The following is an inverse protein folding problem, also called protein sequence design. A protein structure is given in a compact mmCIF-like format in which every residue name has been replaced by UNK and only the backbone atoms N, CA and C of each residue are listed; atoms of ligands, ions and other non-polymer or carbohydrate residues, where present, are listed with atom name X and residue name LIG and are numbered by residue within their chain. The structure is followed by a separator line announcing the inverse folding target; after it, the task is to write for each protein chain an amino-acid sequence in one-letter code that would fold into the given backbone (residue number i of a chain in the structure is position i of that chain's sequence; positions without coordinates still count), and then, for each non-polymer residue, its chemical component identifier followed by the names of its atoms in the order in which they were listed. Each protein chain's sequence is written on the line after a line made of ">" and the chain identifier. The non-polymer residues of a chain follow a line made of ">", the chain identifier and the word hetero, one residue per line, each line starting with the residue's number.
data_IF_400722533927
#
_entry.id   IF_400722533927
#
_cell.length_a   1.000
_cell.length_b   1.000
_cell.length_c   1.000
_cell.angle_alpha   90.00
_cell.angle_beta   90.00
_cell.angle_gamma   90.00
#
_symmetry.space_group_name_H-M   'P 1'
#
loop_
_entity.id
_entity.type
_entity.pdbx_description
1 polymer ?
#
# COMPACT_ATOMS: atom_id res chain seq x y z
N UNK A 1 -11.28 -92.92 -28.94
CA UNK A 1 -11.02 -92.82 -27.32
C UNK A 1 -12.72 -92.26 -27.16
N UNK A 2 -13.56 -92.93 -26.65
CA UNK A 2 -15.06 -92.44 -26.47
C UNK A 2 -14.87 -92.01 -25.00
N UNK A 3 -15.10 -90.57 -24.74
CA UNK A 3 -15.30 -89.85 -23.55
C UNK A 3 -15.95 -90.71 -22.78
N UNK A 4 -15.99 -91.26 -22.06
CA UNK A 4 -17.12 -91.54 -20.83
C UNK A 4 -17.83 -90.65 -20.42
N UNK A 5 -19.59 -90.65 -20.18
CA UNK A 5 -20.56 -89.76 -19.26
C UNK A 5 -19.15 -89.24 -18.11
N UNK A 6 -19.13 -90.04 -17.14
CA UNK A 6 -18.19 -89.71 -16.37
C UNK A 6 -17.31 -89.00 -16.27
N UNK A 7 -16.14 -88.98 -17.04
CA UNK A 7 -15.36 -88.07 -17.77
C UNK A 7 -16.16 -86.64 -18.01
N UNK A 8 -17.19 -86.62 -18.72
CA UNK A 8 -18.07 -85.28 -19.02
C UNK A 8 -18.22 -84.94 -17.61
N UNK A 9 -19.27 -85.69 -16.80
CA UNK A 9 -19.27 -85.08 -15.17
C UNK A 9 -18.12 -84.59 -14.55
N UNK A 10 -17.14 -85.16 -14.40
CA UNK A 10 -16.00 -84.45 -13.48
C UNK A 10 -15.41 -83.29 -13.76
N UNK A 11 -14.95 -83.71 -15.36
CA UNK A 11 -14.79 -81.98 -15.89
C UNK A 11 -15.97 -81.31 -16.00
N UNK A 12 -17.03 -80.92 -16.10
CA UNK A 12 -18.33 -80.38 -15.60
C UNK A 12 -18.38 -79.24 -14.48
N UNK A 13 -17.77 -80.28 -13.25
CA UNK A 13 -17.74 -80.17 -12.11
C UNK A 13 -16.42 -79.13 -11.51
N UNK A 14 -15.24 -79.19 -12.26
CA UNK A 14 -14.13 -78.60 -12.44
C UNK A 14 -14.14 -77.37 -12.87
N UNK A 15 -14.96 -77.23 -14.07
CA UNK A 15 -15.88 -75.51 -14.39
C UNK A 15 -16.29 -75.47 -13.72
N UNK A 16 -17.12 -75.76 -12.99
CA UNK A 16 -18.24 -74.70 -12.23
C UNK A 16 -17.07 -74.56 -10.62
N UNK A 17 -16.43 -75.23 -10.23
CA UNK A 17 -15.67 -74.88 -9.20
C UNK A 17 -14.69 -73.78 -9.63
N UNK A 18 -13.77 -73.93 -10.70
CA UNK A 18 -13.51 -72.78 -11.73
C UNK A 18 -13.83 -71.44 -11.50
N UNK A 19 -15.24 -71.61 -12.31
CA UNK A 19 -15.95 -70.44 -12.27
C UNK A 19 -16.04 -69.94 -10.88
N UNK A 20 -16.78 -70.45 -9.94
CA UNK A 20 -16.78 -69.71 -8.27
C UNK A 20 -15.60 -69.33 -7.92
N UNK A 21 -14.46 -69.97 -7.87
CA UNK A 21 -13.17 -68.81 -7.66
C UNK A 21 -12.84 -67.71 -8.49
N UNK A 22 -13.18 -67.70 -9.94
CA UNK A 22 -13.26 -66.66 -10.83
C UNK A 22 -14.19 -65.56 -10.59
N UNK A 23 -14.76 -66.15 -9.59
CA UNK A 23 -16.11 -64.85 -9.54
C UNK A 23 -15.62 -64.54 -7.94
N UNK A 24 -15.10 -65.17 -6.89
CA UNK A 24 -14.60 -64.86 -6.51
C UNK A 24 -13.45 -63.88 -6.14
N UNK A 25 -12.94 -64.23 -6.72
CA UNK A 25 -11.38 -63.25 -7.54
C UNK A 25 -11.79 -61.84 -7.93
N UNK A 26 -13.06 -61.93 -8.56
CA UNK A 26 -13.40 -60.74 -9.65
C UNK A 26 -13.83 -60.16 -8.08
N UNK A 27 -14.71 -60.60 -7.51
CA UNK A 27 -15.73 -59.81 -6.23
C UNK A 27 -14.84 -59.04 -5.43
N UNK A 28 -13.10 -59.78 -4.86
CA UNK A 28 -12.07 -59.28 -4.26
C UNK A 28 -11.80 -57.96 -5.27
N UNK A 29 -11.39 -58.46 -6.35
CA UNK A 29 -10.72 -57.11 -6.93
C UNK A 29 -11.35 -55.67 -7.47
N UNK A 30 -12.88 -56.00 -7.20
CA UNK A 30 -13.49 -54.95 -7.58
C UNK A 30 -13.85 -54.46 -6.31
N UNK A 31 -13.89 -55.15 -4.89
CA UNK A 31 -13.47 -54.37 -3.47
C UNK A 31 -12.16 -53.75 -3.27
N UNK A 32 -11.12 -54.22 -3.83
CA UNK A 32 -9.86 -53.44 -3.95
C UNK A 32 -9.82 -51.98 -4.50
N UNK A 33 -10.36 -52.31 -5.43
CA UNK A 33 -10.34 -51.07 -6.59
C UNK A 33 -11.83 -50.06 -6.38
N UNK A 34 -12.71 -50.20 -5.50
CA UNK A 34 -13.22 -49.43 -4.44
C UNK A 34 -12.84 -48.56 -3.53
N UNK A 35 -11.99 -49.47 -2.69
CA UNK A 35 -11.18 -49.32 -1.10
C UNK A 35 -10.07 -48.05 -1.97
N UNK A 36 -8.88 -48.51 -3.01
CA UNK A 36 -8.16 -47.72 -3.16
C UNK A 36 -9.03 -46.20 -4.18
N UNK A 37 -9.81 -46.63 -4.69
CA UNK A 37 -10.44 -45.34 -5.79
C UNK A 37 -10.98 -44.34 -4.54
N UNK A 38 -11.52 -44.70 -3.05
CA UNK A 38 -12.02 -43.66 -2.02
C UNK A 38 -10.91 -43.61 -1.15
N UNK A 39 -9.59 -43.95 -1.32
CA UNK A 39 -8.60 -43.33 -0.39
C UNK A 39 -7.81 -42.28 -1.44
N UNK A 40 -8.20 -42.77 -2.66
CA UNK A 40 -7.52 -42.02 -3.71
C UNK A 40 -8.28 -40.77 -3.56
N UNK A 41 -9.49 -39.96 -3.61
CA UNK A 41 -10.04 -38.70 -3.64
C UNK A 41 -10.13 -38.89 -2.27
N UNK A 42 -10.14 -39.16 -1.46
CA UNK A 42 -9.91 -38.81 0.28
C UNK A 42 -8.45 -38.01 0.33
N UNK A 43 -7.64 -38.41 -0.55
CA UNK A 43 -5.50 -38.16 -0.31
C UNK A 43 -5.92 -36.83 -1.57
N UNK A 44 -6.81 -36.50 -2.15
CA UNK A 44 -7.10 -35.32 -3.68
C UNK A 44 -7.66 -34.29 -2.44
N UNK A 45 -8.93 -35.07 -1.94
CA UNK A 45 -9.24 -33.43 -1.46
C UNK A 45 -8.47 -33.12 -0.21
N UNK A 46 -8.18 -34.07 0.09
CA UNK A 46 -6.87 -33.61 1.24
C UNK A 46 -5.96 -32.52 1.02
N UNK A 47 -5.15 -32.85 0.11
CA UNK A 47 -4.12 -32.32 -1.06
C UNK A 47 -4.91 -30.97 -1.90
N UNK A 48 -5.65 -30.59 -1.84
CA UNK A 48 -6.32 -29.59 -2.53
C UNK A 48 -6.61 -28.81 -1.22
N UNK A 49 -7.28 -29.23 -0.26
CA UNK A 49 -7.42 -28.38 0.71
C UNK A 49 -6.28 -27.98 1.18
N UNK A 50 -4.96 -28.28 1.51
CA UNK A 50 -4.08 -28.24 1.92
C UNK A 50 -3.30 -26.97 1.50
N UNK A 51 -3.65 -26.91 -0.24
CA UNK A 51 -3.15 -26.16 -1.48
C UNK A 51 -4.10 -24.53 -1.33
N UNK A 52 -4.89 -24.78 -0.96
CA UNK A 52 -6.28 -23.82 -1.01
C UNK A 52 -5.68 -22.79 0.34
N UNK A 53 -5.52 -23.70 1.39
CA UNK A 53 -5.34 -23.20 2.98
C UNK A 53 -3.58 -22.13 2.42
N UNK A 54 -2.76 -23.45 1.94
CA UNK A 54 -0.89 -22.56 2.01
C UNK A 54 -1.07 -21.41 0.63
N UNK A 55 -1.93 -21.39 -0.16
CA UNK A 55 -2.31 -20.20 -1.14
C UNK A 55 -3.29 -19.07 -0.53
N UNK A 56 -4.35 -19.15 0.30
CA UNK A 56 -4.83 -18.31 0.64
C UNK A 56 -4.19 -17.30 1.93
N UNK A 57 -3.10 -18.45 2.79
CA UNK A 57 -1.63 -17.53 3.90
C UNK A 57 -0.69 -16.90 2.90
N UNK A 58 -0.43 -17.40 1.67
CA UNK A 58 0.42 -16.36 0.71
C UNK A 58 -0.28 -14.99 0.51
N UNK A 59 -0.82 -15.37 0.21
CA UNK A 59 -1.82 -14.04 -0.39
C UNK A 59 -1.86 -13.29 0.61
N UNK A 60 -2.46 -13.99 1.69
CA UNK A 60 -2.46 -12.26 2.81
C UNK A 60 -1.28 -12.41 3.16
N UNK A 61 -0.11 -13.35 3.35
CA UNK A 61 1.37 -12.37 3.62
C UNK A 61 1.71 -11.68 2.60
N UNK A 62 1.43 -11.40 1.41
CA UNK A 62 1.64 -10.87 0.63
C UNK A 62 0.92 -9.44 0.48
N UNK A 63 -0.40 -9.40 0.36
CA UNK A 63 -1.11 -8.11 0.96
C UNK A 63 -0.55 -7.28 2.00
N UNK A 64 -0.09 -8.07 3.15
CA UNK A 64 0.53 -7.48 4.21
C UNK A 64 1.36 -6.52 4.10
N UNK A 65 2.93 -7.53 3.32
CA UNK A 65 3.86 -6.93 2.44
C UNK A 65 3.31 -5.98 1.87
N UNK A 66 2.65 -5.70 1.25
CA UNK A 66 2.53 -4.65 -0.19
C UNK A 66 2.18 -3.45 0.45
N UNK A 67 0.92 -3.65 1.73
CA UNK A 67 0.83 -2.98 2.09
C UNK A 67 1.84 -1.73 3.50
N UNK A 68 2.25 -2.81 4.01
CA UNK A 68 3.62 -2.21 4.14
C UNK A 68 4.50 -1.37 3.78
N UNK A 69 5.19 -2.05 3.04
CA UNK A 69 6.25 -1.44 1.72
C UNK A 69 5.33 0.16 1.17
N UNK A 70 3.99 0.10 0.74
CA UNK A 70 3.42 1.27 0.58
C UNK A 70 3.29 2.16 1.52
N UNK A 71 3.45 1.98 3.28
CA UNK A 71 2.78 2.68 3.72
C UNK A 71 4.50 3.72 4.01
N UNK A 72 5.73 2.91 4.02
CA UNK A 72 7.15 3.37 4.31
C UNK A 72 7.13 3.97 2.61
N UNK A 73 7.19 3.98 1.55
CA UNK A 73 7.52 4.65 0.50
C UNK A 73 6.31 5.86 0.62
N UNK A 74 4.92 5.72 1.14
CA UNK A 74 4.16 6.92 1.15
C UNK A 74 5.24 8.09 2.34
N UNK A 75 5.71 6.96 3.65
CA UNK A 75 6.06 8.30 4.29
C UNK A 75 7.78 8.90 4.01
N UNK A 76 8.24 7.96 3.06
CA UNK A 76 9.62 8.73 2.90
C UNK A 76 9.57 9.77 2.10
N UNK A 77 8.37 9.22 0.79
CA UNK A 77 7.91 10.67 -0.46
C UNK A 77 7.37 11.76 0.90
N UNK A 78 6.29 11.65 1.72
CA UNK A 78 6.30 12.69 2.73
C UNK A 78 7.45 13.75 3.04
N UNK A 79 8.41 12.99 3.80
CA UNK A 79 9.61 13.11 4.04
C UNK A 79 10.45 14.14 2.97
N UNK A 80 10.90 13.65 2.09
CA UNK A 80 11.43 14.11 1.01
C UNK A 80 10.68 15.23 0.53
N UNK A 81 9.36 15.71 0.10
CA UNK A 81 8.64 16.45 -0.10
C UNK A 81 9.06 18.07 0.95
N UNK A 82 9.01 17.57 2.66
CA UNK A 82 9.23 18.34 3.33
C UNK A 82 10.35 19.10 3.23
N UNK A 83 11.67 18.19 3.21
CA UNK A 83 13.02 18.36 2.88
C UNK A 83 13.00 19.43 1.74
N UNK A 84 12.44 19.03 0.76
CA UNK A 84 12.18 19.90 -1.01
C UNK A 84 11.44 21.15 -0.20
N UNK A 85 10.79 21.61 0.60
CA UNK A 85 10.26 22.56 0.93
C UNK A 85 11.04 23.37 1.84
N UNK A 86 11.87 23.16 2.82
CA UNK A 86 13.06 23.49 3.47
C UNK A 86 13.74 23.91 2.67
N UNK A 87 13.85 23.26 1.58
CA UNK A 87 15.87 23.80 0.77
C UNK A 87 14.95 24.89 -0.21
N UNK A 88 13.44 25.00 -1.02
CA UNK A 88 13.27 26.37 -1.72
C UNK A 88 12.80 27.09 -0.73
N UNK A 89 12.44 27.32 0.69
CA UNK A 89 12.80 28.00 1.49
C UNK A 89 13.72 28.89 1.92
N UNK A 90 14.89 27.73 2.18
CA UNK A 90 16.05 28.35 2.35
C UNK A 90 16.92 29.09 1.51
N UNK A 91 16.93 28.57 0.51
CA UNK A 91 17.24 29.38 -0.95
C UNK A 91 16.66 30.62 -1.08
N UNK A 92 15.48 30.50 -0.85
CA UNK A 92 14.49 31.81 -1.07
C UNK A 92 14.90 33.22 -0.32
N UNK A 93 15.97 32.94 1.01
CA UNK A 93 16.16 33.68 1.68
C UNK A 93 16.97 34.71 1.36
N UNK A 94 18.29 33.90 1.12
CA UNK A 94 18.93 35.11 0.69
C UNK A 94 19.15 35.75 -0.81
N UNK A 95 18.17 35.04 -1.43
CA UNK A 95 18.18 36.05 -2.73
C UNK A 95 16.76 37.09 -2.66
N UNK A 96 15.71 37.24 -1.39
CA UNK A 96 15.12 37.98 -1.37
C UNK A 96 15.74 39.15 -0.93
N UNK A 97 16.79 39.14 0.43
CA UNK A 97 17.39 39.77 0.44
C UNK A 97 18.10 40.79 -0.35
N UNK A 98 18.29 40.20 -1.09
CA UNK A 98 19.22 40.66 -2.38
C UNK A 98 18.51 41.30 -3.21
N UNK A 99 17.72 40.42 -3.56
CA UNK A 99 16.60 41.28 -4.74
C UNK A 99 15.54 42.99 -4.10
N UNK A 100 15.71 42.65 -2.43
CA UNK A 100 15.03 44.31 -2.06
C UNK A 100 16.29 44.94 -2.02
N UNK A 101 17.71 44.57 -1.51
CA UNK A 101 18.51 45.73 -1.41
C UNK A 101 18.44 45.99 -2.90
N UNK A 102 18.64 45.28 -3.73
CA UNK A 102 18.43 45.99 -5.59
C UNK A 102 17.63 46.82 -5.70
N UNK A 103 16.56 46.92 -4.66
CA UNK A 103 15.02 47.34 -5.30
C UNK A 103 15.32 49.09 -4.33
N UNK A 104 16.34 49.35 -3.78
CA UNK A 104 16.50 50.38 -2.55
C UNK A 104 15.45 49.98 -1.31
N UNK A 105 14.56 48.66 -1.04
CA UNK A 105 14.51 48.72 0.38
C UNK A 105 15.33 48.25 1.22
N UNK A 106 15.63 49.17 1.91
CA UNK A 106 16.39 48.76 3.26
C UNK A 106 16.13 47.86 4.16
N UNK A 107 16.54 46.34 4.02
CA UNK A 107 16.36 45.22 4.65
C UNK A 107 16.94 45.37 6.04
N UNK A 108 15.91 45.42 7.23
CA UNK A 108 16.64 45.91 8.31
C UNK A 108 16.54 44.52 9.28
N UNK A 109 15.02 43.72 9.29
CA UNK A 109 15.09 42.31 9.50
C UNK A 109 14.67 41.39 8.90
N UNK A 110 14.95 39.96 9.39
CA UNK A 110 14.04 39.16 8.77
C UNK A 110 13.79 37.83 9.47
N UNK A 111 12.68 37.79 9.60
CA UNK A 111 12.67 36.29 10.19
C UNK A 111 11.91 35.55 9.41
N UNK A 112 12.51 34.00 9.71
CA UNK A 112 11.30 33.15 8.84
C UNK A 112 10.77 31.98 9.83
N UNK A 113 9.81 31.41 9.39
CA UNK A 113 9.03 30.30 9.55
C UNK A 113 8.25 30.49 10.98
N UNK A 114 7.64 31.62 10.46
CA UNK A 114 6.85 32.74 11.49
C UNK A 114 5.36 32.04 11.50
N UNK A 115 4.83 31.64 12.73
CA UNK A 115 3.33 30.85 12.69
C UNK A 115 2.71 31.63 13.65
N UNK A 116 2.05 32.10 14.00
CA UNK A 116 0.76 31.90 14.91
C UNK A 116 -0.46 31.67 15.00
N UNK A 117 -1.46 31.02 16.19
CA UNK A 117 -2.01 30.57 16.24
C UNK A 117 -3.09 31.17 17.38
N UNK A 118 -4.48 31.88 17.05
CA UNK A 118 -5.19 32.35 17.90
C UNK A 118 -6.93 31.42 17.93
N UNK A 119 -6.77 30.87 18.96
CA UNK A 119 -8.06 29.85 19.38
C UNK A 119 -8.68 29.08 17.72
N UNK A 120 -9.22 29.78 17.21
CA UNK A 120 -9.56 29.13 15.29
C UNK A 120 -8.77 29.37 14.55
N UNK A 121 -7.69 30.70 14.60
CA UNK A 121 -7.59 31.08 13.41
C UNK A 121 -5.75 30.77 13.51
N UNK A 122 -4.99 30.31 12.16
CA UNK A 122 -3.73 30.50 12.24
C UNK A 122 -3.09 31.00 11.03
N UNK A 123 -2.19 31.26 11.14
CA UNK A 123 -0.95 31.97 10.23
C UNK A 123 0.13 31.21 10.05
N UNK A 124 0.43 31.20 8.96
CA UNK A 124 2.14 30.67 8.88
C UNK A 124 2.75 31.47 7.18
N UNK A 125 3.84 32.17 7.80
CA UNK A 125 4.76 32.86 6.77
C UNK A 125 6.06 32.19 6.63
N UNK A 126 6.66 31.83 5.22
CA UNK A 126 7.74 31.16 5.03
C UNK A 126 8.76 32.37 5.21
N UNK A 127 8.88 33.35 4.79
CA UNK A 127 9.88 34.38 5.22
C UNK A 127 9.21 36.27 5.27
N UNK A 128 9.40 36.56 6.26
CA UNK A 128 9.05 38.05 6.68
C UNK A 128 10.06 38.80 6.54
N UNK A 129 9.90 39.85 5.99
CA UNK A 129 11.12 41.24 5.61
C UNK A 129 10.72 42.58 6.06
N UNK A 130 11.41 42.98 7.01
CA UNK A 130 10.82 44.45 8.00
C UNK A 130 12.31 45.21 7.75
N UNK A 131 11.48 46.10 7.62
CA UNK A 131 12.33 47.96 7.59
C UNK A 131 11.93 48.64 8.29
N UNK A 132 11.85 50.01 8.04
CA UNK A 132 10.91 51.19 8.95
C UNK A 132 9.92 51.28 8.98
N UNK A 133 9.58 51.29 7.98
CA UNK A 133 7.90 51.16 7.33
C UNK A 133 6.67 50.49 6.80
N UNK A 134 7.80 49.26 5.85
CA UNK A 134 6.66 48.56 5.17
C UNK A 134 7.55 46.74 5.98
N UNK A 135 6.40 45.83 5.67
CA UNK A 135 6.46 44.36 6.00
C UNK A 135 6.16 43.55 4.84
N UNK A 136 6.85 42.62 4.30
CA UNK A 136 6.94 42.10 3.14
C UNK A 136 6.90 40.49 3.78
N UNK A 137 6.13 40.05 3.25
CA UNK A 137 5.41 38.46 3.42
C UNK A 137 5.66 37.94 2.29
N UNK A 138 6.34 37.09 2.40
CA UNK A 138 7.01 35.86 0.97
C UNK A 138 6.31 34.30 1.64
N UNK A 139 5.74 33.93 0.50
CA UNK A 139 5.72 32.30 0.69
C UNK A 139 6.45 31.34 -0.49
N UNK A 140 7.44 30.78 0.00
CA UNK A 140 8.08 30.06 -0.72
C UNK A 140 7.65 28.26 -1.53
N UNK A 141 7.36 28.81 -2.92
CA UNK A 141 6.74 27.69 -3.44
C UNK A 141 7.66 27.10 -4.56
N UNK A 142 8.19 25.60 -4.58
CA UNK A 142 8.44 25.03 -5.60
C UNK A 142 8.13 24.61 -7.15
N UNK A 143 7.12 25.08 -6.79
CA UNK A 143 5.96 25.31 -7.94
C UNK A 143 4.92 25.89 -7.51
N UNK A 144 4.48 27.49 -8.36
CA UNK A 144 3.46 28.05 -7.83
C UNK A 144 2.61 27.91 -8.93
N UNK A 145 0.98 27.89 -8.05
CA UNK A 145 -0.38 27.73 -8.89
C UNK A 145 -0.99 28.85 -8.46
N UNK A 146 -2.35 29.08 -9.13
CA UNK A 146 -3.11 30.07 -8.96
C UNK A 146 -3.99 29.77 -7.61
N UNK A 147 -4.26 28.83 -6.95
CA UNK A 147 -4.39 28.38 -5.69
C UNK A 147 -3.25 28.81 -4.63
N UNK A 148 -2.41 28.33 -5.00
CA UNK A 148 -1.03 28.99 -3.88
C UNK A 148 -0.95 31.06 -3.84
N UNK A 149 -1.78 31.62 -4.86
CA UNK A 149 -1.60 33.18 -5.14
C UNK A 149 -2.79 33.47 -4.08
N UNK A 150 -4.11 32.69 -3.84
CA UNK A 150 -5.25 32.83 -3.35
C UNK A 150 -5.11 32.78 -2.04
N UNK A 151 -4.08 31.89 -1.93
CA UNK A 151 -4.09 31.48 -0.47
C UNK A 151 -3.34 32.36 0.32
N UNK A 152 -1.79 33.00 -0.38
CA UNK A 152 -1.54 34.35 0.27
C UNK A 152 -1.81 35.07 0.10
N UNK A 153 -2.71 35.81 -0.91
CA UNK A 153 -4.03 37.00 -0.62
C UNK A 153 -5.04 37.06 0.64
N UNK A 154 -5.36 35.63 1.08
CA UNK A 154 -6.41 35.66 2.28
C UNK A 154 -5.19 35.63 3.20
N UNK A 155 -3.77 35.07 3.43
CA UNK A 155 -3.21 35.44 4.75
C UNK A 155 -2.48 36.87 4.74
N UNK A 156 -2.41 36.83 3.81
CA UNK A 156 -2.15 38.68 3.96
C UNK A 156 -3.04 39.90 4.26
N UNK A 157 -4.78 39.57 4.26
CA UNK A 157 -5.73 40.17 4.69
C UNK A 157 -5.84 39.88 5.72
N UNK A 158 -5.38 38.99 6.60
CA UNK A 158 -5.44 38.37 8.20
C UNK A 158 -4.47 38.58 8.83
N UNK A 159 -3.10 38.80 8.13
CA UNK A 159 -1.38 39.35 9.24
C UNK A 159 -1.49 40.47 9.73
N UNK A 160 -2.47 41.60 9.65
CA UNK A 160 -2.53 42.50 10.59
C UNK A 160 -3.13 42.39 11.96
N UNK A 161 -4.44 41.80 11.51
CA UNK A 161 -5.34 41.17 12.71
C UNK A 161 -4.32 40.41 13.93
N UNK A 162 -3.96 39.28 12.99
CA UNK A 162 -3.51 38.62 13.95
C UNK A 162 -1.77 39.19 14.49
N UNK A 163 -1.40 39.71 14.10
CA UNK A 163 -0.11 40.12 14.54
C UNK A 163 -0.04 41.72 14.69
N UNK A 164 -0.75 41.98 15.73
CA UNK A 164 -0.80 43.51 15.79
C UNK A 164 0.33 44.62 16.00
N UNK A 165 1.22 43.58 16.70
CA UNK A 165 2.66 44.55 16.77
C UNK A 165 3.08 45.29 15.19
N UNK A 166 2.58 44.72 14.10
CA UNK A 166 3.04 45.53 12.79
C UNK A 166 2.07 45.76 11.98
N UNK A 167 0.61 46.47 12.75
CA UNK A 167 -0.30 47.43 12.56
C UNK A 167 -0.04 48.30 11.86
N UNK A 168 0.86 49.25 12.19
CA UNK A 168 1.16 50.69 11.70
C UNK A 168 2.77 50.40 10.51
N UNK A 169 3.07 49.37 10.53
CA UNK A 169 3.62 49.29 8.76
C UNK A 169 2.69 49.13 7.73
N UNK A 170 3.41 49.29 6.85
CA UNK A 170 2.12 49.08 5.79
C UNK A 170 2.24 47.92 5.16
#
# INVERSE_FOLDING_TARGET
>A
MVTTADEVWKLLGELIESQKETDRKFQETERLLREQAQATERLLYEQSQATERFLRKQAQATDRLLREESKRVNNQLGQLGNRLGQFVESQVRPAAVKLFQEKEIAVKEIASNISIQTGKEGLEIDLLVINSTDIILIEAKSKVSEDDVNEHLERLSKFKGLFPRYESYR
#
